data_IF_563053457787
#
_entry.id   IF_563053457787
#
_cell.length_a   1.000
_cell.length_b   1.000
_cell.length_c   1.000
_cell.angle_alpha   90.00
_cell.angle_beta   90.00
_cell.angle_gamma   90.00
#
_symmetry.space_group_name_H-M   'P 1'
#
loop_
_entity.id
_entity.type
_entity.pdbx_description
1 polymer ?
#
# COMPACT_ATOMS: atom_id res chain seq x y z
N UNK A 1 6.75 -14.56 -19.14
CA UNK A 1 5.49 -14.72 -17.85
C UNK A 1 4.42 -15.83 -18.67
N UNK A 2 3.32 -16.46 -17.85
CA UNK A 2 2.58 -17.94 -18.02
C UNK A 2 2.11 -17.78 -19.13
N UNK A 3 1.84 -18.58 -19.93
CA UNK A 3 1.43 -19.55 -20.99
C UNK A 3 -0.13 -20.06 -21.30
N UNK A 4 -1.20 -20.12 -21.40
CA UNK A 4 -2.28 -20.69 -21.40
C UNK A 4 -2.21 -21.66 -20.95
N UNK A 5 -2.91 -22.28 -20.39
CA UNK A 5 -3.08 -24.17 -19.83
C UNK A 5 -1.75 -24.55 -18.90
N UNK A 6 -1.13 -23.69 -18.66
CA UNK A 6 0.05 -23.89 -17.71
C UNK A 6 -0.23 -23.33 -15.88
N UNK A 7 0.24 -24.01 -14.67
CA UNK A 7 0.11 -22.86 -13.74
C UNK A 7 0.52 -21.53 -13.90
N UNK A 8 0.13 -20.68 -13.72
CA UNK A 8 0.43 -19.36 -13.43
C UNK A 8 0.49 -19.08 -11.97
N UNK A 9 1.94 -18.75 -11.51
CA UNK A 9 1.84 -18.06 -10.22
C UNK A 9 1.92 -16.38 -10.37
N UNK A 10 0.89 -15.83 -9.69
CA UNK A 10 0.63 -14.65 -9.48
C UNK A 10 1.52 -13.23 -8.40
N UNK A 11 1.92 -12.13 -8.83
CA UNK A 11 2.79 -11.31 -8.64
C UNK A 11 1.58 -10.25 -8.02
N UNK A 12 1.22 -9.97 -6.40
CA UNK A 12 0.69 -9.10 -5.85
C UNK A 12 0.75 -7.50 -6.79
N UNK A 13 -0.34 -6.84 -7.25
CA UNK A 13 -0.35 -5.62 -7.51
C UNK A 13 0.37 -4.37 -7.38
N UNK A 14 0.57 -4.46 -5.70
CA UNK A 14 2.03 -3.61 -5.22
C UNK A 14 3.73 -3.85 -5.89
N UNK A 15 3.36 -5.22 -5.78
CA UNK A 15 4.63 -5.94 -6.11
C UNK A 15 5.46 -5.73 -7.54
N UNK A 16 4.51 -4.81 -8.64
CA UNK A 16 4.75 -5.35 -10.03
C UNK A 16 5.49 -3.87 -10.53
N UNK A 17 6.13 -3.72 -9.45
CA UNK A 17 6.93 -1.91 -9.39
C UNK A 17 7.63 -1.95 -8.66
N UNK A 18 8.44 -0.91 -8.51
CA UNK A 18 9.07 -0.47 -7.00
C UNK A 18 9.01 0.47 -6.65
N UNK A 19 7.55 0.45 -6.34
CA UNK A 19 6.49 1.49 -5.46
C UNK A 19 7.38 2.26 -4.25
N UNK A 20 8.19 1.92 -3.60
CA UNK A 20 8.68 2.31 -2.10
C UNK A 20 10.03 3.39 -2.91
N UNK A 21 10.90 2.92 -3.88
CA UNK A 21 11.71 4.20 -4.60
C UNK A 21 11.07 4.92 -5.20
N UNK A 22 9.49 4.83 -6.40
CA UNK A 22 8.80 5.61 -6.45
C UNK A 22 8.84 6.72 -5.44
N UNK A 23 7.83 6.25 -4.15
CA UNK A 23 7.53 7.36 -3.62
C UNK A 23 8.67 7.72 -3.23
N UNK A 24 9.69 7.71 -2.80
CA UNK A 24 10.91 8.24 -1.80
C UNK A 24 11.60 9.52 -3.01
N UNK A 25 11.50 8.98 -4.18
CA UNK A 25 11.83 10.17 -5.62
C UNK A 25 10.94 11.04 -5.40
N UNK A 26 9.49 10.89 -5.46
CA UNK A 26 8.53 12.15 -4.98
C UNK A 26 8.38 13.16 -4.36
N UNK A 27 9.08 12.10 -2.47
CA UNK A 27 9.44 12.92 -1.63
C UNK A 27 10.55 13.63 -1.44
N UNK A 28 11.70 13.58 -2.39
CA UNK A 28 12.62 13.96 -2.73
C UNK A 28 12.64 15.05 -3.45
N UNK A 29 11.65 14.93 -4.65
CA UNK A 29 11.20 16.02 -5.62
C UNK A 29 10.29 17.32 -4.93
N UNK A 30 9.34 17.03 -4.01
CA UNK A 30 8.38 17.70 -3.21
C UNK A 30 9.57 18.17 -1.65
N UNK A 31 10.68 17.83 -1.41
CA UNK A 31 11.65 18.50 -0.70
C UNK A 31 12.58 19.66 -1.45
N UNK A 32 12.88 19.43 -2.47
CA UNK A 32 13.40 20.59 -3.94
C UNK A 32 12.64 21.16 -4.12
N UNK A 33 11.53 21.52 -4.58
CA UNK A 33 10.50 22.23 -4.85
C UNK A 33 10.09 23.04 -3.45
N UNK A 34 9.99 23.05 -2.74
CA UNK A 34 9.41 23.28 -1.13
C UNK A 34 10.44 24.48 -0.67
N UNK A 35 12.01 23.36 -0.53
CA UNK A 35 12.82 24.17 -0.40
C UNK A 35 13.16 25.60 -1.30
N UNK A 36 13.28 25.50 -2.78
CA UNK A 36 13.26 26.78 -3.52
C UNK A 36 12.03 27.58 -3.50
N UNK A 37 11.10 27.15 -3.19
CA UNK A 37 9.70 28.37 -3.04
C UNK A 37 10.03 28.91 -1.41
N UNK A 38 10.44 28.64 -0.82
CA UNK A 38 10.73 29.11 0.66
C UNK A 38 11.77 29.98 0.40
N UNK A 39 13.00 30.00 -0.11
CA UNK A 39 13.94 30.50 -0.70
C UNK A 39 13.58 31.71 -1.55
N UNK A 40 12.62 31.64 -2.76
CA UNK A 40 12.21 32.90 -3.49
C UNK A 40 11.32 33.78 -2.56
N UNK A 41 10.36 33.26 -1.49
CA UNK A 41 10.16 33.82 -0.88
C UNK A 41 10.59 34.46 0.69
N UNK A 42 11.72 34.38 0.33
CA UNK A 42 13.18 34.58 1.33
C UNK A 42 12.52 34.77 2.28
N UNK A 43 11.41 33.43 3.19
CA UNK A 43 11.52 32.92 4.27
C UNK A 43 12.41 31.40 5.20
N UNK A 44 13.72 31.37 4.28
CA UNK A 44 14.71 30.79 4.51
C UNK A 44 15.70 31.33 5.72
N UNK A 45 15.49 32.41 5.92
CA UNK A 45 16.45 32.40 7.18
C UNK A 45 15.69 32.53 8.70
N UNK A 46 14.58 33.06 8.79
CA UNK A 46 12.99 32.77 9.60
C UNK A 46 12.84 31.29 9.85
N UNK A 47 12.90 30.18 9.00
CA UNK A 47 12.47 29.24 9.04
C UNK A 47 14.28 28.03 9.41
N UNK A 48 15.31 28.53 9.57
CA UNK A 48 16.50 28.09 9.83
C UNK A 48 16.95 27.08 8.77
N UNK A 49 16.84 27.57 7.53
CA UNK A 49 16.93 26.72 6.56
C UNK A 49 17.97 26.44 5.95
N UNK A 50 18.89 27.65 6.62
CA UNK A 50 20.34 27.82 5.67
C UNK A 50 21.69 27.05 5.52
N UNK A 51 21.50 25.83 6.60
CA UNK A 51 21.76 24.84 6.57
C UNK A 51 21.46 23.20 6.26
N UNK A 52 20.41 23.44 5.86
CA UNK A 52 19.45 22.38 5.95
C UNK A 52 19.00 21.77 4.47
N UNK A 53 19.84 21.62 3.92
CA UNK A 53 19.55 21.76 1.87
C UNK A 53 18.05 20.30 2.44
N UNK A 54 17.82 20.12 1.12
CA UNK A 54 16.23 19.13 0.61
C UNK A 54 17.31 17.92 0.60
N UNK A 55 18.09 17.77 0.86
CA UNK A 55 18.77 16.42 0.34
C UNK A 55 18.95 15.54 1.70
N UNK A 56 19.14 16.59 2.98
CA UNK A 56 19.13 16.20 4.05
C UNK A 56 17.74 15.82 5.14
N UNK A 57 16.63 15.93 4.13
CA UNK A 57 15.31 15.80 4.70
C UNK A 57 14.84 14.29 4.77
N UNK A 58 14.63 13.91 6.34
CA UNK A 58 14.42 12.84 6.55
C UNK A 58 13.00 12.40 5.35
N UNK A 59 13.57 10.98 4.84
CA UNK A 59 12.00 10.44 4.24
C UNK A 59 12.10 8.74 4.30
N UNK A 60 10.78 8.46 4.80
CA UNK A 60 10.53 7.24 5.21
C UNK A 60 9.22 6.74 3.72
N UNK A 61 9.93 5.16 3.58
CA UNK A 61 8.47 4.21 3.24
C UNK A 61 9.18 2.68 3.26
N UNK A 62 8.13 1.75 4.24
CA UNK A 62 8.15 0.60 4.58
C UNK A 62 9.02 0.52 5.27
N UNK A 63 8.87 1.28 6.61
CA UNK A 63 9.68 1.48 7.61
C UNK A 63 9.47 1.09 8.72
N UNK A 64 10.06 1.29 10.39
CA UNK A 64 9.81 1.18 11.65
C UNK A 64 8.49 2.11 12.11
N UNK A 65 8.60 3.30 11.13
CA UNK A 65 7.75 4.55 12.00
C UNK A 65 6.39 3.77 11.38
N UNK A 66 5.22 4.27 12.30
CA UNK A 66 4.34 3.70 12.16
C UNK A 66 3.23 5.04 11.39
N UNK A 67 3.43 4.53 9.93
CA UNK A 67 2.97 5.39 8.70
C UNK A 67 1.66 5.99 8.67
N UNK A 68 0.87 4.35 8.77
CA UNK A 68 -0.61 4.39 8.73
C UNK A 68 -1.10 5.43 9.81
N UNK A 69 -0.65 5.38 10.94
CA UNK A 69 -1.73 5.70 12.10
C UNK A 69 -0.97 7.57 11.85
N UNK A 70 0.55 7.91 11.11
CA UNK A 70 0.62 8.72 11.57
C UNK A 70 -0.59 9.86 10.39
N UNK A 71 -0.67 8.75 8.71
CA UNK A 71 -1.80 9.74 7.63
C UNK A 71 -2.77 9.39 8.48
N UNK A 72 -3.07 8.72 9.14
CA UNK A 72 -4.83 9.12 9.89
C UNK A 72 -4.57 10.38 10.85
N UNK A 73 -3.46 10.22 11.73
CA UNK A 73 -3.58 11.58 12.53
C UNK A 73 -3.40 12.71 11.59
N UNK A 74 -2.97 12.91 10.33
CA UNK A 74 -2.30 13.82 9.61
C UNK A 74 -3.52 14.31 8.64
N UNK A 75 -4.64 13.56 8.74
CA UNK A 75 -6.22 13.91 8.49
C UNK A 75 -6.48 12.53 6.62
N UNK A 76 -5.43 12.01 6.46
CA UNK A 76 -5.28 11.73 4.81
C UNK A 76 -6.28 10.80 4.29
N UNK A 77 -7.11 10.23 5.36
CA UNK A 77 -8.04 9.42 5.00
C UNK A 77 -8.77 7.98 6.87
N UNK A 78 -9.29 7.52 6.62
CA UNK A 78 -9.37 6.32 7.52
C UNK A 78 -8.89 5.17 7.18
N UNK A 79 -8.85 3.95 8.14
CA UNK A 79 -8.38 2.82 7.86
C UNK A 79 -9.58 1.91 7.77
N UNK A 80 -9.77 1.22 6.79
CA UNK A 80 -11.03 -0.20 6.40
C UNK A 80 -10.71 -1.00 6.98
N UNK A 81 -11.79 -2.33 6.81
CA UNK A 81 -11.68 -3.40 7.68
C UNK A 81 -10.06 -3.99 7.43
N UNK A 82 -10.21 -3.96 6.18
CA UNK A 82 -8.73 -4.94 5.86
C UNK A 82 -7.41 -4.32 6.23
N UNK A 83 -7.36 -3.35 7.21
CA UNK A 83 -6.29 -2.65 7.98
C UNK A 83 -5.42 -1.89 6.85
N UNK A 84 -5.81 -1.72 5.87
CA UNK A 84 -5.16 -0.75 4.72
C UNK A 84 -6.03 1.01 5.28
N UNK A 85 -5.21 1.75 4.74
CA UNK A 85 -5.40 3.36 5.03
C UNK A 85 -6.38 3.28 3.47
N UNK A 86 -7.44 3.88 3.52
CA UNK A 86 -8.75 4.30 2.53
C UNK A 86 -8.29 5.93 2.60
N UNK A 87 -7.31 6.63 1.64
CA UNK A 87 -7.58 7.77 1.54
C UNK A 87 -8.20 8.41 1.00
N UNK A 88 -8.93 10.09 1.35
CA UNK A 88 -9.68 10.70 0.55
C UNK A 88 -8.75 11.41 -0.62
N UNK A 89 -9.68 11.07 -1.86
CA UNK A 89 -9.19 11.66 -3.11
C UNK A 89 -9.01 12.89 -3.15
N UNK A 90 -7.55 13.85 -3.24
CA UNK A 90 -7.54 15.06 -3.10
C UNK A 90 -7.97 15.92 -4.86
N UNK A 91 -8.69 16.25 -5.02
CA UNK A 91 -8.31 17.06 -6.54
C UNK A 91 -7.54 18.09 -6.54
N UNK A 92 -6.87 18.72 -7.22
CA UNK A 92 -5.90 19.25 -7.54
C UNK A 92 -5.93 20.35 -6.94
N UNK A 93 -6.97 20.92 -6.53
CA UNK A 93 -7.69 22.45 -6.06
C UNK A 93 -7.79 22.20 -4.80
N UNK A 94 -8.25 21.13 -3.59
CA UNK A 94 -8.38 20.92 -2.81
C UNK A 94 -7.03 20.44 -1.88
N UNK A 95 -6.21 20.57 -1.82
CA UNK A 95 -5.03 20.31 -1.21
C UNK A 95 -5.33 21.10 0.41
N UNK A 96 -5.98 22.09 0.66
CA UNK A 96 -6.14 22.95 1.78
C UNK A 96 -7.40 22.94 2.24
N UNK A 97 -8.58 22.03 1.43
CA UNK A 97 -9.82 21.48 2.09
C UNK A 97 -9.58 20.34 2.57
N UNK A 98 -8.42 19.34 2.25
CA UNK A 98 -8.37 18.21 2.72
C UNK A 98 -8.01 18.70 4.53
N UNK A 99 -7.73 19.66 4.96
CA UNK A 99 -8.13 19.69 5.97
C UNK A 99 -9.45 20.15 6.71
N UNK A 100 -10.08 20.64 6.28
CA UNK A 100 -11.33 20.92 6.51
C UNK A 100 -12.64 19.64 6.96
N UNK A 101 -12.67 19.29 8.23
CA UNK A 101 -13.15 17.97 8.54
C UNK A 101 -14.72 18.03 8.28
N UNK A 102 -15.15 18.92 8.30
CA UNK A 102 -16.39 19.01 8.89
C UNK A 102 -17.82 19.11 7.79
N UNK A 103 -17.55 18.86 6.47
CA UNK A 103 -19.38 19.03 6.03
C UNK A 103 -19.46 17.84 5.25
N UNK A 104 -19.23 16.36 5.06
CA UNK A 104 -19.90 15.44 4.30
C UNK A 104 -19.91 14.19 5.08
N UNK A 105 -20.73 13.73 6.08
CA UNK A 105 -21.15 12.88 6.21
C UNK A 105 -22.24 12.58 5.56
N UNK A 106 -22.13 12.34 4.52
CA UNK A 106 -23.54 11.77 3.69
C UNK A 106 -24.10 10.26 4.01
N UNK A 107 -25.02 10.23 4.25
CA UNK A 107 -25.47 9.39 4.31
C UNK A 107 -25.05 7.65 3.34
N UNK A 108 -25.13 6.62 4.16
CA UNK A 108 -24.46 6.09 2.97
C UNK A 108 -25.82 5.03 2.65
N UNK A 109 -26.35 5.34 1.61
CA UNK A 109 -27.05 4.40 0.46
C UNK A 109 -26.63 3.30 -0.01
N UNK A 110 -27.06 1.84 0.06
CA UNK A 110 -27.09 0.90 -0.56
C UNK A 110 -27.57 0.85 -1.90
N UNK A 111 -26.74 1.49 -2.82
CA UNK A 111 -27.44 0.92 -4.16
C UNK A 111 -25.87 1.15 -4.70
N UNK A 112 -25.44 0.94 -5.88
CA UNK A 112 -24.33 0.52 -7.01
C UNK A 112 -24.50 1.28 -7.63
N UNK A 113 -23.48 2.42 -7.71
CA UNK A 113 -23.51 3.63 -8.78
C UNK A 113 -22.71 3.22 -9.76
N UNK A 114 -23.31 2.74 -10.87
CA UNK A 114 -22.68 2.94 -12.41
C UNK A 114 -22.36 4.58 -12.54
N UNK A 115 -21.18 4.92 -12.13
CA UNK A 115 -21.25 6.71 -12.75
C UNK A 115 -20.01 6.68 -12.73
N UNK A 116 -19.78 7.54 -14.33
CA UNK A 116 -18.37 7.70 -14.50
C UNK A 116 -17.48 8.55 -14.07
N UNK A 117 -17.69 8.97 -12.79
CA UNK A 117 -16.94 9.88 -11.60
C UNK A 117 -15.23 8.51 -11.03
N UNK A 118 -14.54 8.82 -10.75
CA UNK A 118 -13.33 8.08 -9.77
C UNK A 118 -14.29 8.08 -8.16
N UNK A 119 -14.01 7.55 -7.30
CA UNK A 119 -14.70 7.52 -5.71
C UNK A 119 -13.78 8.34 -5.19
N UNK A 120 -14.34 9.47 -4.56
CA UNK A 120 -13.92 10.27 -3.35
C UNK A 120 -12.80 9.70 -2.51
N UNK A 121 -12.87 7.86 -2.32
CA UNK A 121 -11.98 7.08 -1.05
C UNK A 121 -11.07 6.22 -2.51
N UNK A 122 -10.20 6.41 -1.83
CA UNK A 122 -9.00 5.15 -2.29
C UNK A 122 -8.45 4.45 -1.38
N UNK A 123 -8.73 2.80 -1.65
CA UNK A 123 -7.69 1.85 -1.19
C UNK A 123 -6.74 1.40 -1.40
N UNK A 124 -6.40 1.96 -3.09
CA UNK A 124 -4.95 1.38 -3.76
C UNK A 124 -4.11 2.52 -3.11
N UNK A 125 -3.62 2.83 -2.35
CA UNK A 125 -2.33 4.17 -1.76
C UNK A 125 -1.05 4.12 -1.62
N UNK A 126 -0.51 4.13 -1.28
CA UNK A 126 0.98 4.20 -0.77
C UNK A 126 1.26 4.88 0.03
N UNK A 127 2.02 4.94 1.02
CA UNK A 127 2.00 6.01 2.51
C UNK A 127 4.04 6.17 2.26
N UNK A 128 4.17 7.10 2.32
CA UNK A 128 5.70 8.12 2.55
C UNK A 128 5.43 8.93 3.69
N UNK A 129 6.80 9.21 4.61
CA UNK A 129 6.92 10.14 5.50
C UNK A 129 7.63 11.13 4.93
N UNK A 130 8.07 12.05 5.33
CA UNK A 130 9.37 13.20 5.01
C UNK A 130 9.03 13.75 6.78
N UNK A 131 10.00 14.21 7.50
CA UNK A 131 10.21 14.69 8.49
C UNK A 131 10.71 16.01 7.68
N UNK A 132 10.24 17.51 8.04
CA UNK A 132 10.49 18.80 8.09
C UNK A 132 11.29 19.15 8.59
N UNK A 133 12.54 19.95 8.45
CA UNK A 133 13.79 20.25 9.37
C UNK A 133 12.71 21.88 9.95
N UNK A 134 11.57 22.23 9.93
CA UNK A 134 11.28 23.45 10.44
C UNK A 134 9.85 23.35 10.87
N UNK A 135 9.43 23.86 11.74
CA UNK A 135 8.23 23.88 11.95
C UNK A 135 7.24 24.84 11.38
N UNK A 136 5.93 24.79 10.95
CA UNK A 136 5.00 25.81 10.40
C UNK A 136 4.65 26.44 12.22
N UNK A 137 4.84 27.65 11.90
CA UNK A 137 3.63 28.28 12.66
C UNK A 137 2.32 28.17 11.97
N UNK A 138 1.93 27.79 12.56
CA UNK A 138 0.85 26.35 12.46
C UNK A 138 -0.42 27.90 13.50
N UNK A 139 -0.58 28.97 12.53
CA UNK A 139 -1.36 30.29 12.89
C UNK A 139 -2.36 29.75 13.73
N UNK A 140 -1.75 30.02 15.23
CA UNK A 140 -2.52 29.77 16.21
C UNK A 140 -3.95 29.23 16.41
N UNK A 141 -4.15 27.56 15.95
CA UNK A 141 -5.55 27.73 15.62
C UNK A 141 -6.23 28.25 17.03
N UNK A 142 -6.86 28.57 17.24
CA UNK A 142 -7.40 29.14 18.52
C UNK A 142 -7.83 27.86 18.82
N UNK A 143 -8.32 28.26 20.36
CA UNK A 143 -8.65 26.64 20.83
C UNK A 143 -10.03 25.98 20.70
N UNK A 144 -10.53 27.18 19.47
CA UNK A 144 -12.40 27.63 18.89
C UNK A 144 -11.84 26.77 17.79
N UNK A 145 -11.09 26.70 17.00
CA UNK A 145 -10.61 26.06 15.70
C UNK A 145 -9.84 24.75 15.67
N UNK A 146 -9.22 24.13 17.31
CA UNK A 146 -9.15 23.27 17.56
C UNK A 146 -10.45 22.41 17.09
N UNK A 147 -10.80 22.15 16.24
CA UNK A 147 -11.92 21.53 15.82
C UNK A 147 -11.83 20.31 17.27
N UNK A 148 -12.65 19.54 17.99
CA UNK A 148 -12.36 18.76 18.63
C UNK A 148 -12.02 17.35 18.33
N UNK A 149 -10.90 17.01 18.33
CA UNK A 149 -10.49 16.74 17.30
C UNK A 149 -11.15 14.85 17.24
N UNK A 150 -12.00 15.06 15.73
CA UNK A 150 -12.46 14.00 15.60
C UNK A 150 -11.52 13.09 15.65
N UNK A 151 -11.52 11.84 16.56
CA UNK A 151 -10.78 10.86 16.80
C UNK A 151 -11.19 9.85 15.27
N UNK A 152 -9.83 9.96 14.93
CA UNK A 152 -9.50 9.05 12.96
C UNK A 152 -10.58 8.10 13.50
N UNK A 153 -12.17 7.69 12.65
CA UNK A 153 -12.94 6.92 12.89
C UNK A 153 -12.66 5.63 12.18
N UNK A 154 -12.15 4.62 12.59
CA UNK A 154 -11.69 3.20 11.88
C UNK A 154 -13.38 2.96 11.40
N UNK A 155 -12.86 2.63 9.83
CA UNK A 155 -14.24 1.63 9.22
C UNK A 155 -14.99 2.64 8.90
N UNK A 156 -14.87 4.36 8.87
CA UNK A 156 -15.61 5.46 8.80
C UNK A 156 -16.72 5.03 7.54
N UNK A 157 -15.82 4.61 6.16
CA UNK A 157 -16.38 4.58 5.11
C UNK A 157 -16.92 2.93 4.78
N UNK A 158 -16.57 1.94 5.84
CA UNK A 158 -16.58 0.77 5.80
C UNK A 158 -18.15 -0.35 5.70
N UNK A 159 -18.79 0.75 6.97
CA UNK A 159 -20.12 0.24 7.56
C UNK A 159 -20.40 -1.00 7.45
N UNK A 160 -21.04 -1.99 7.08
CA UNK A 160 -21.54 -3.81 7.56
C UNK A 160 -20.71 -4.04 5.98
N UNK A 161 -19.63 -3.42 5.79
CA UNK A 161 -19.09 -4.23 4.53
C UNK A 161 -18.03 -5.21 5.48
N UNK A 162 -17.96 -7.03 4.53
CA UNK A 162 -17.49 -7.67 4.64
C UNK A 162 -16.36 -8.20 3.97
N UNK A 163 -16.59 -7.67 2.59
CA UNK A 163 -15.62 -8.37 1.43
C UNK A 163 -14.45 -8.90 1.52
N UNK A 164 -13.85 -7.74 2.03
CA UNK A 164 -12.37 -8.23 2.32
C UNK A 164 -11.83 -9.35 3.61
N UNK A 165 -12.98 -9.49 4.47
CA UNK A 165 -12.55 -10.30 5.42
C UNK A 165 -13.04 -11.53 4.63
N UNK A 166 -13.94 -11.54 4.20
CA UNK A 166 -14.78 -12.48 3.38
C UNK A 166 -13.77 -13.19 2.40
N UNK A 167 -13.11 -12.53 1.60
CA UNK A 167 -11.94 -12.79 0.45
C UNK A 167 -10.74 -13.10 0.67
N UNK A 168 -10.39 -13.46 2.28
CA UNK A 168 -8.80 -13.55 3.15
C UNK A 168 -9.02 -15.10 3.29
N UNK A 169 -8.10 -16.01 2.60
CA UNK A 169 -8.32 -17.37 2.31
C UNK A 169 -8.03 -18.08 3.78
N UNK A 170 -7.43 -16.98 4.46
CA UNK A 170 -6.49 -17.40 5.74
C UNK A 170 -6.92 -17.04 7.28
N UNK A 171 -8.41 -16.47 6.81
CA UNK A 171 -8.91 -15.31 7.85
C UNK A 171 -7.78 -14.51 8.87
N UNK A 172 -7.02 -13.92 7.96
CA UNK A 172 -6.10 -13.02 8.83
C UNK A 172 -6.58 -11.98 9.41
N UNK A 173 -8.33 -11.44 8.77
CA UNK A 173 -9.16 -10.25 8.48
C UNK A 173 -10.24 -10.55 9.87
N UNK A 174 -10.44 -10.10 10.80
CA UNK A 174 -11.85 -10.30 11.60
C UNK A 174 -12.66 -8.99 11.66
N UNK A 175 -14.36 -9.78 11.86
CA UNK A 175 -15.13 -8.36 11.83
C UNK A 175 -15.39 -8.04 13.28
N UNK A 176 -14.76 -6.79 13.70
CA UNK A 176 -15.15 -6.03 15.00
C UNK A 176 -15.16 -4.77 15.04
N UNK A 177 -15.10 -4.09 16.28
CA UNK A 177 -15.13 -2.12 16.02
C UNK A 177 -14.63 -1.93 16.00
N UNK A 178 -12.91 -2.88 16.24
CA UNK A 178 -11.50 -2.33 16.07
C UNK A 178 -10.87 -2.99 14.76
N UNK A 179 -10.21 -2.77 13.47
CA UNK A 179 -8.62 -3.40 12.75
C UNK A 179 -8.35 -4.20 13.54
N UNK A 180 -9.23 -5.44 13.45
CA UNK A 180 -8.76 -7.29 13.47
C UNK A 180 -7.92 -7.81 12.59
N UNK A 181 -6.34 -7.72 12.91
CA UNK A 181 -5.61 -7.97 11.79
C UNK A 181 -4.82 -9.34 12.37
N UNK A 182 -4.55 -10.66 12.32
CA UNK A 182 -3.56 -11.61 13.15
C UNK A 182 -2.39 -11.92 11.42
N UNK A 183 -1.50 -10.86 11.70
CA UNK A 183 -0.11 -11.12 10.88
C UNK A 183 0.01 -12.54 10.95
N UNK A 184 -0.03 -13.42 11.61
CA UNK A 184 0.52 -14.76 11.71
C UNK A 184 -0.16 -15.56 11.01
N UNK A 185 -1.39 -15.20 10.37
CA UNK A 185 -2.44 -16.12 10.03
C UNK A 185 -2.44 -15.43 8.08
N UNK A 186 -1.79 -13.54 8.20
CA UNK A 186 -1.60 -13.22 6.53
C UNK A 186 -0.49 -14.22 5.69
N UNK A 187 -1.03 -14.46 4.71
CA UNK A 187 0.17 -15.35 3.29
C UNK A 187 0.93 -13.89 3.02
N UNK A 188 0.39 -13.00 3.11
CA UNK A 188 2.11 -11.95 2.84
C UNK A 188 2.72 -11.92 3.45
N UNK A 189 2.67 -12.39 4.95
CA UNK A 189 3.65 -12.46 6.41
C UNK A 189 4.50 -14.17 5.55
N UNK A 190 4.11 -14.58 4.88
CA UNK A 190 4.86 -15.80 4.83
C UNK A 190 5.76 -15.51 3.02
N UNK A 191 5.31 -15.20 2.51
CA UNK A 191 5.76 -14.98 0.75
C UNK A 191 7.26 -14.98 0.41
N UNK A 192 7.93 -13.92 1.38
CA UNK A 192 9.62 -13.77 1.23
C UNK A 192 10.33 -14.55 2.59
N UNK A 193 9.61 -15.16 3.11
CA UNK A 193 10.39 -16.09 4.07
C UNK A 193 10.88 -17.40 3.36
N UNK A 194 11.69 -17.90 3.32
CA UNK A 194 12.13 -19.39 2.86
C UNK A 194 11.78 -20.24 3.52
N UNK A 195 11.76 -21.41 3.63
CA UNK A 195 11.49 -22.80 4.08
C UNK A 195 9.91 -23.01 3.93
N UNK A 196 9.47 -24.26 5.53
CA UNK A 196 7.93 -24.77 5.27
C UNK A 196 7.02 -23.53 5.29
N UNK A 197 6.40 -23.96 5.26
CA UNK A 197 4.75 -23.37 5.60
C UNK A 197 4.22 -23.54 6.30
N UNK A 198 3.15 -23.51 7.82
CA UNK A 198 2.04 -23.92 8.58
C UNK A 198 1.34 -24.40 7.43
N UNK A 199 0.75 -25.46 8.26
CA UNK A 199 -0.11 -26.36 7.01
C UNK A 199 -1.34 -25.35 6.97
N UNK A 200 -2.03 -24.49 7.92
CA UNK A 200 -3.12 -23.65 7.24
C UNK A 200 -2.99 -22.62 6.42
N UNK A 201 -1.71 -21.98 6.34
CA UNK A 201 -0.96 -21.22 5.45
C UNK A 201 -0.98 -21.46 3.93
N UNK A 202 -0.34 -22.94 3.46
CA UNK A 202 -0.49 -23.87 2.93
C UNK A 202 -1.47 -24.02 2.24
N UNK A 203 -2.60 -25.11 3.16
CA UNK A 203 -3.70 -24.59 2.40
C UNK A 203 -4.66 -23.73 2.10
N UNK A 204 -3.93 -22.53 2.57
CA UNK A 204 -4.96 -21.19 2.71
C UNK A 204 -4.25 -20.67 1.18
N UNK A 205 -3.10 -20.78 1.03
CA UNK A 205 -2.32 -20.04 -0.40
C UNK A 205 -3.26 -20.62 -1.86
N UNK A 206 -3.08 -19.87 -2.63
CA UNK A 206 -3.52 -20.13 -4.08
C UNK A 206 -2.81 -19.88 -5.17
N UNK A 207 -2.99 -18.75 -5.76
CA UNK A 207 -2.13 -18.45 -7.11
C UNK A 207 -0.94 -17.83 -6.72
N UNK A 208 -0.56 -17.09 -5.47
CA UNK A 208 0.37 -16.27 -4.91
C UNK A 208 1.86 -16.90 -5.60
N UNK A 209 2.50 -16.12 -6.41
CA UNK A 209 4.17 -15.94 -6.17
C UNK A 209 4.68 -15.14 -4.99
N UNK A 210 4.28 -13.66 -5.33
CA UNK A 210 4.82 -13.18 -4.09
C UNK A 210 3.69 -11.88 -3.83
N UNK A 211 3.59 -11.95 -2.42
CA UNK A 211 2.69 -11.15 -2.02
C UNK A 211 0.81 -11.57 -1.72
N UNK A 212 0.30 -11.02 -1.12
CA UNK A 212 -1.67 -11.52 -1.15
C UNK A 212 -1.93 -9.87 -1.36
N UNK A 213 -3.06 -9.44 -2.31
CA UNK A 213 -4.00 -7.97 -2.28
C UNK A 213 -4.94 -8.45 -2.47
N UNK A 214 -6.04 -9.98 -1.99
CA UNK A 214 -6.93 -9.95 -2.15
C UNK A 214 -7.82 -9.46 -1.68
N UNK A 215 -7.68 -9.23 -0.11
CA UNK A 215 -8.25 -8.31 0.43
C UNK A 215 -8.10 -6.57 0.26
N UNK A 216 -6.96 -6.28 -0.70
CA UNK A 216 -6.93 -5.28 -1.17
C UNK A 216 -8.51 -4.87 -2.46
N UNK A 217 -7.66 -6.19 -3.72
CA UNK A 217 -8.79 -6.12 -4.58
C UNK A 217 -10.40 -6.81 -4.60
N UNK A 218 -10.70 -7.34 -3.28
CA UNK A 218 -12.16 -7.03 -2.94
C UNK A 218 -13.05 -6.04 -2.37
N UNK A 219 -11.78 -5.49 -1.85
CA UNK A 219 -12.43 -3.67 -1.67
C UNK A 219 -13.26 -2.86 -2.55
N UNK A 220 -14.38 -2.50 -1.91
CA UNK A 220 -14.88 -1.97 -3.13
C UNK A 220 -14.54 -0.27 -3.33
N UNK A 221 -13.84 0.21 -2.41
CA UNK A 221 -12.91 1.36 -2.30
C UNK A 221 -11.48 1.32 -3.48
N UNK A 222 -11.27 0.13 -3.78
CA UNK A 222 -9.80 -0.69 -4.84
C UNK A 222 -10.39 0.19 -5.82
N UNK A 223 -9.81 1.52 -5.97
CA UNK A 223 -9.71 1.95 -7.49
C UNK A 223 -8.22 2.54 -7.60
N UNK A 224 -7.35 1.46 -8.75
CA UNK A 224 -6.48 1.66 -8.91
C UNK A 224 -6.14 2.94 -10.05
N UNK A 225 -5.40 4.33 -9.82
CA UNK A 225 -5.26 5.22 -10.43
C UNK A 225 -4.49 4.92 -11.81
N UNK A 226 -5.34 4.91 -13.07
CA UNK A 226 -5.07 4.94 -14.49
C UNK A 226 -3.40 5.32 -14.76
N UNK A 227 -2.96 6.77 -14.35
CA UNK A 227 -2.49 7.25 -14.30
C UNK A 227 -0.79 7.07 -13.36
N UNK A 228 -1.55 6.66 -12.23
CA UNK A 228 -0.20 5.75 -11.68
C UNK A 228 0.35 5.00 -11.82
N UNK A 229 1.76 5.37 -12.80
CA UNK A 229 2.70 4.67 -12.69
C UNK A 229 4.27 4.58 -11.94
N UNK A 230 4.70 3.52 -12.10
CA UNK A 230 6.39 3.85 -11.84
C UNK A 230 6.83 3.37 -13.21
N UNK A 231 8.22 4.17 -13.34
CA UNK A 231 8.76 3.20 -14.49
C UNK A 231 9.99 1.73 -13.68
N UNK A 232 10.33 1.62 -12.00
CA UNK A 232 11.08 1.34 -11.67
C UNK A 232 11.04 0.05 -11.25
N UNK A 233 11.63 -0.80 -11.62
CA UNK A 233 11.98 -2.56 -11.18
C UNK A 233 10.47 -3.09 -11.93
N UNK A 234 9.67 -2.79 -12.78
CA UNK A 234 8.68 -3.25 -13.35
C UNK A 234 8.84 -4.73 -13.67
N UNK A 235 7.75 -5.65 -13.25
CA UNK A 235 7.69 -6.53 -13.92
C UNK A 235 6.18 -6.68 -14.37
N UNK A 236 5.67 -8.33 -14.97
CA UNK A 236 4.29 -8.95 -15.22
C UNK A 236 4.24 -9.10 -14.07
N UNK A 237 2.71 -9.51 -14.21
CA UNK A 237 1.74 -9.67 -13.19
C UNK A 237 1.84 -11.10 -12.74
N UNK A 238 2.02 -12.28 -14.08
CA UNK A 238 1.84 -13.59 -14.14
C UNK A 238 3.31 -14.03 -15.00
N UNK A 239 3.86 -15.27 -14.00
CA UNK A 239 4.75 -15.78 -14.38
C UNK A 239 4.61 -17.79 -14.33
N UNK A 240 5.37 -18.51 -15.22
CA UNK A 240 5.53 -19.35 -15.66
C UNK A 240 5.77 -20.18 -14.00
N UNK A 241 4.84 -21.21 -13.37
CA UNK A 241 5.32 -21.50 -12.42
C UNK A 241 6.29 -22.82 -11.99
N UNK A 242 6.23 -23.03 -13.24
CA UNK A 242 6.84 -24.54 -13.45
C UNK A 242 8.17 -24.51 -14.07
N UNK A 243 8.34 -22.98 -14.50
CA UNK A 243 9.70 -22.50 -15.59
C UNK A 243 10.49 -22.17 -14.06
N UNK A 244 9.53 -21.53 -13.20
CA UNK A 244 10.49 -20.71 -11.93
C UNK A 244 10.67 -21.76 -10.56
N UNK A 245 10.31 -22.46 -10.28
CA UNK A 245 10.06 -23.76 -9.90
C UNK A 245 11.18 -24.52 -10.30
N UNK A 246 12.08 -24.56 -11.80
CA UNK A 246 13.62 -25.15 -12.64
C UNK A 246 14.80 -24.87 -12.31
N UNK A 247 14.61 -23.21 -12.05
CA UNK A 247 15.31 -22.14 -11.59
C UNK A 247 16.13 -22.32 -10.58
N UNK A 248 18.07 -22.31 -10.68
CA UNK A 248 18.32 -22.23 -9.25
C UNK A 248 18.02 -20.83 -8.59
N UNK A 249 18.30 -20.56 -7.16
CA UNK A 249 18.08 -19.42 -6.80
C UNK A 249 19.10 -17.89 -7.18
N UNK A 250 20.02 -18.33 -7.38
CA UNK A 250 20.97 -17.47 -8.24
C UNK A 250 20.05 -16.82 -9.77
N UNK A 251 19.58 -18.04 -10.46
CA UNK A 251 19.13 -17.66 -11.31
C UNK A 251 17.80 -16.80 -10.83
N UNK A 252 17.08 -16.89 -9.95
CA UNK A 252 15.80 -16.23 -9.50
C UNK A 252 16.44 -14.95 -9.85
N UNK A 253 17.45 -14.91 -8.91
CA UNK A 253 17.87 -13.88 -8.67
C UNK A 253 17.97 -12.83 -9.20
N UNK A 254 18.89 -13.72 -10.78
CA UNK A 254 19.13 -12.93 -11.80
C UNK A 254 18.06 -12.35 -12.76
N UNK A 255 17.19 -13.13 -12.70
CA UNK A 255 15.65 -13.16 -13.09
C UNK A 255 15.24 -11.68 -13.00
N UNK A 256 14.94 -11.69 -11.53
CA UNK A 256 14.24 -10.43 -11.26
C UNK A 256 14.91 -9.24 -10.37
N UNK A 257 16.56 -9.18 -10.76
CA UNK A 257 17.29 -8.23 -10.42
C UNK A 257 16.99 -6.68 -11.04
N UNK A 258 17.06 -6.01 -10.04
CA UNK A 258 16.66 -4.72 -10.01
C UNK A 258 14.98 -4.35 -10.37
N UNK A 259 14.15 -5.91 -9.83
CA UNK A 259 12.84 -5.00 -10.05
C UNK A 259 12.42 -4.88 -8.77
N UNK A 260 10.78 -5.10 -8.46
CA UNK A 260 10.08 -4.84 -7.38
C UNK A 260 10.34 -6.23 -6.50
N UNK A 261 10.74 -7.43 -6.71
CA UNK A 261 11.12 -8.60 -6.50
C UNK A 261 12.35 -8.83 -6.04
N UNK A 262 13.75 -7.99 -6.50
CA UNK A 262 14.71 -7.48 -5.93
C UNK A 262 15.07 -6.86 -5.06
N UNK A 263 14.31 -7.05 -3.84
CA UNK A 263 14.71 -6.77 -2.38
C UNK A 263 15.27 -7.13 -1.19
N UNK A 264 16.04 -6.87 -0.33
CA UNK A 264 17.03 -7.71 0.36
C UNK A 264 16.61 -8.75 1.33
N UNK A 265 14.72 -8.58 1.61
CA UNK A 265 14.31 -9.07 2.60
C UNK A 265 13.45 -10.04 2.03
N UNK A 266 13.47 -10.29 0.76
CA UNK A 266 12.88 -11.70 -0.39
C UNK A 266 13.94 -12.76 -0.66
N UNK A 267 14.07 -13.39 0.00
CA UNK A 267 14.49 -15.12 -0.19
C UNK A 267 14.00 -15.60 -1.80
N UNK A 268 15.00 -15.78 -2.49
CA UNK A 268 14.92 -16.65 -3.79
C UNK A 268 13.95 -17.72 -3.23
N UNK A 269 14.56 -18.62 -2.56
CA UNK A 269 13.99 -19.67 -2.09
C UNK A 269 12.50 -20.04 -1.71
N UNK A 270 11.81 -18.77 -1.03
CA UNK A 270 10.72 -18.50 -0.74
C UNK A 270 9.25 -18.42 -2.11
N UNK A 271 10.25 -17.61 -3.66
CA UNK A 271 9.51 -17.51 -4.70
C UNK A 271 9.50 -19.31 -4.87
N UNK A 272 10.95 -19.68 -5.11
CA UNK A 272 10.30 -20.94 -5.61
C UNK A 272 9.63 -21.79 -4.51
N UNK A 273 9.45 -22.03 -3.66
CA UNK A 273 8.15 -22.75 -2.91
C UNK A 273 7.14 -22.41 -3.15
N UNK A 274 6.72 -20.99 -3.40
CA UNK A 274 5.56 -20.52 -3.43
C UNK A 274 5.03 -21.20 -5.00
N UNK A 275 5.83 -20.63 -6.25
CA UNK A 275 5.36 -21.52 -7.57
C UNK A 275 5.40 -22.92 -7.58
N UNK A 276 6.41 -23.87 -6.84
CA UNK A 276 5.82 -25.15 -6.18
C UNK A 276 4.87 -26.04 -5.90
N UNK A 277 4.07 -24.79 -4.66
CA UNK A 277 2.31 -24.91 -4.09
C UNK A 277 1.65 -24.50 -5.47
N UNK A 278 1.99 -23.69 -6.39
CA UNK A 278 1.22 -22.90 -6.98
C UNK A 278 1.06 -24.21 -8.16
N UNK A 279 2.21 -24.96 -8.45
CA UNK A 279 1.76 -26.15 -9.56
C UNK A 279 0.91 -27.23 -8.90
N UNK A 280 1.36 -27.64 -7.92
CA UNK A 280 0.50 -28.75 -6.89
C UNK A 280 -1.16 -28.30 -6.97
N UNK A 281 -1.17 -27.10 -6.30
CA UNK A 281 -2.71 -27.37 -6.70
C UNK A 281 -3.35 -26.74 -8.15
N UNK A 282 -2.73 -26.59 -9.05
CA UNK A 282 -3.28 -25.96 -10.33
C UNK A 282 -3.37 -27.79 -10.72
N UNK A 283 -2.52 -29.11 -10.68
CA UNK A 283 -2.48 -30.14 -10.84
C UNK A 283 -3.93 -30.68 -10.05
N UNK A 284 -3.90 -30.26 -8.83
CA UNK A 284 -5.40 -31.11 -7.71
C UNK A 284 -6.58 -30.56 -8.45
N UNK A 285 -6.24 -29.55 -9.32
CA UNK A 285 -7.86 -28.88 -9.90
C UNK A 285 -8.02 -29.63 -10.75
N UNK A 286 -7.16 -30.33 -11.57
CA UNK A 286 -7.33 -30.91 -12.77
C UNK A 286 -7.55 -32.20 -13.08
N UNK A 287 -7.10 -32.76 -11.93
CA UNK A 287 -7.84 -34.51 -11.42
C UNK A 287 -8.97 -34.63 -10.84
#
# INVERSE_FOLDING_TARGET
LARDGRPAARGARFARGNWYREILDRLRNCATATFGAIIKEGSAERLGLEAKPPQRWPRFVNSIFPEKALALAAGLGTIGRNGLLVAKKTNNSDIFDALDFQEHLIASDSSKPTTTNPPTWSSAVLIGLMLLPFDFDMLKLEKKDIFGGVAPSFFAVCGNCRLCIESCPSRALSFSSLPGFARHLCIQNYSSIDGNLPDFIEKSWADQLYGCDLCLEACTYFEPDQKAHTNRGRIGGFFDAESLADLSEEQIQALFKASALDQKWIAPGALKRNAAIVIQKFHKLRN
#
